data_IF_092794137072
#
_entry.id   IF_092794137072
#
_cell.length_a   1.000
_cell.length_b   1.000
_cell.length_c   1.000
_cell.angle_alpha   90.00
_cell.angle_beta   90.00
_cell.angle_gamma   90.00
#
_symmetry.space_group_name_H-M   'P 1'
#
loop_
_entity.id
_entity.type
_entity.pdbx_description
1 polymer ?
#
# COMPACT_ATOMS: atom_id res chain seq x y z
N UNK A 1 48.18 -53.30 6.82
CA UNK A 1 47.02 -52.98 5.88
C UNK A 1 45.58 -53.08 7.34
N UNK A 2 45.55 -51.55 7.45
CA UNK A 2 44.50 -51.15 8.65
C UNK A 2 43.16 -50.77 7.77
N UNK A 3 42.26 -51.76 8.01
CA UNK A 3 40.96 -51.06 7.33
C UNK A 3 40.19 -49.73 8.21
N UNK A 4 40.06 -48.63 7.33
CA UNK A 4 39.52 -47.76 7.65
C UNK A 4 37.84 -48.38 8.28
N UNK A 5 37.86 -48.42 9.55
CA UNK A 5 36.29 -48.60 9.79
C UNK A 5 35.42 -46.92 9.31
N UNK A 6 34.38 -47.34 8.66
CA UNK A 6 33.37 -46.44 8.52
C UNK A 6 32.62 -46.40 9.46
N UNK A 7 32.54 -45.35 10.54
CA UNK A 7 31.51 -45.31 11.76
C UNK A 7 30.68 -44.74 11.12
N UNK A 8 29.27 -45.13 11.33
CA UNK A 8 27.97 -45.00 10.48
C UNK A 8 27.66 -43.24 11.43
N UNK A 9 27.16 -42.68 10.32
CA UNK A 9 26.74 -41.23 10.92
C UNK A 9 25.76 -41.29 12.02
N UNK A 10 26.97 -40.90 12.87
CA UNK A 10 26.21 -41.38 14.46
C UNK A 10 24.79 -40.59 14.94
N UNK A 11 24.20 -41.71 15.41
CA UNK A 11 22.60 -41.16 15.78
C UNK A 11 22.33 -39.78 15.87
N UNK A 12 23.33 -38.83 16.78
CA UNK A 12 23.79 -37.39 16.89
C UNK A 12 23.43 -36.43 15.73
N UNK A 13 23.82 -36.52 14.28
CA UNK A 13 23.97 -35.94 13.39
C UNK A 13 22.42 -36.29 12.96
N UNK A 14 21.07 -37.37 13.04
CA UNK A 14 20.18 -37.76 12.79
C UNK A 14 19.43 -36.64 13.91
N UNK A 15 19.77 -36.59 14.76
CA UNK A 15 18.75 -35.66 15.94
C UNK A 15 19.07 -34.39 16.10
N UNK A 16 20.17 -33.86 14.82
CA UNK A 16 20.07 -32.45 14.83
C UNK A 16 19.51 -32.04 13.65
N UNK A 17 18.81 -32.81 12.85
CA UNK A 17 18.13 -32.56 11.53
C UNK A 17 16.92 -32.68 11.65
N UNK A 18 16.75 -33.64 12.68
CA UNK A 18 14.95 -33.90 12.68
C UNK A 18 13.93 -32.91 13.44
N UNK A 19 14.77 -32.09 14.10
CA UNK A 19 13.25 -30.76 14.77
C UNK A 19 13.41 -29.98 13.37
N UNK A 20 14.52 -29.45 12.95
CA UNK A 20 14.27 -28.07 11.45
C UNK A 20 13.40 -28.92 10.78
N UNK A 21 13.40 -30.47 10.50
CA UNK A 21 12.77 -31.01 9.72
C UNK A 21 11.09 -30.97 9.80
N UNK A 22 10.94 -31.37 11.29
CA UNK A 22 9.92 -31.48 11.72
C UNK A 22 8.82 -29.98 11.75
N UNK A 23 9.54 -28.92 12.03
CA UNK A 23 9.01 -27.72 12.46
C UNK A 23 8.80 -27.03 10.85
N UNK A 24 9.46 -27.86 10.10
CA UNK A 24 8.95 -27.58 8.16
C UNK A 24 8.21 -28.22 7.73
N UNK A 25 7.73 -29.32 8.71
CA UNK A 25 6.84 -30.24 8.12
C UNK A 25 5.65 -29.60 8.90
N UNK A 26 5.62 -29.40 9.88
CA UNK A 26 4.36 -28.24 10.73
C UNK A 26 4.13 -27.89 10.13
N UNK A 27 4.73 -26.41 9.55
CA UNK A 27 4.22 -25.62 9.08
C UNK A 27 4.12 -25.62 7.42
N UNK A 28 4.57 -26.68 6.84
CA UNK A 28 3.35 -26.67 5.80
C UNK A 28 2.42 -27.60 6.02
N UNK A 29 2.37 -28.57 6.97
CA UNK A 29 0.94 -28.90 7.58
C UNK A 29 -0.23 -28.49 7.73
N UNK A 30 0.23 -26.91 8.51
CA UNK A 30 -0.70 -26.40 9.33
C UNK A 30 -0.74 -25.34 7.82
N UNK A 31 -0.26 -25.03 7.37
CA UNK A 31 -0.47 -23.93 5.61
C UNK A 31 -1.22 -25.05 4.73
N UNK A 32 -1.62 -26.48 4.98
CA UNK A 32 -1.72 -27.09 3.84
C UNK A 32 -3.59 -27.33 4.72
N UNK A 33 -3.59 -27.17 5.71
CA UNK A 33 -4.63 -27.55 6.34
C UNK A 33 -5.81 -26.28 6.40
N UNK A 34 -4.82 -25.05 6.37
CA UNK A 34 -5.61 -24.01 6.44
C UNK A 34 -6.18 -23.60 4.93
N UNK A 35 -5.43 -23.68 3.84
CA UNK A 35 -5.57 -23.59 2.64
C UNK A 35 -6.75 -24.72 1.31
N UNK A 36 -6.81 -25.72 2.07
CA UNK A 36 -7.08 -26.85 1.31
C UNK A 36 -6.44 -27.61 -0.04
N UNK A 37 -5.42 -26.57 -0.26
CA UNK A 37 -4.51 -27.39 -0.98
C UNK A 37 -3.35 -26.85 -1.55
N UNK A 38 -2.15 -27.44 -1.62
CA UNK A 38 -0.91 -26.98 -1.90
C UNK A 38 -0.85 -27.43 -3.74
N UNK A 39 -1.34 -26.43 -4.36
CA UNK A 39 -0.31 -25.92 -5.73
C UNK A 39 0.66 -25.32 -5.67
N UNK A 40 1.49 -25.86 -6.53
CA UNK A 40 3.14 -24.57 -6.93
C UNK A 40 3.35 -23.44 -6.89
N UNK A 41 1.93 -22.62 -7.28
CA UNK A 41 1.54 -21.57 -7.19
C UNK A 41 1.48 -21.25 -5.47
N UNK A 42 0.84 -21.32 -4.73
CA UNK A 42 0.89 -21.12 -3.38
C UNK A 42 2.40 -21.01 -2.62
N UNK A 43 3.40 -22.00 -3.46
CA UNK A 43 4.75 -21.63 -2.46
C UNK A 43 5.32 -20.36 -3.14
N UNK A 44 5.06 -19.90 -4.27
CA UNK A 44 5.87 -18.52 -4.65
C UNK A 44 4.81 -17.48 -4.54
N UNK A 45 3.48 -17.47 -4.31
CA UNK A 45 2.94 -16.07 -3.68
C UNK A 45 2.82 -16.07 -2.80
N UNK A 46 3.04 -17.26 -1.47
CA UNK A 46 2.48 -17.16 -0.31
C UNK A 46 3.87 -17.20 0.44
N UNK A 47 4.57 -18.33 0.38
CA UNK A 47 5.57 -18.60 1.28
C UNK A 47 7.07 -17.38 0.41
N UNK A 48 7.32 -16.87 0.13
CA UNK A 48 8.28 -16.47 -0.77
C UNK A 48 8.45 -14.98 -0.13
N UNK A 49 6.99 -14.47 -0.32
CA UNK A 49 6.68 -12.84 0.55
C UNK A 49 7.06 -12.58 1.96
N UNK A 50 6.80 -14.07 2.54
CA UNK A 50 6.79 -14.38 3.64
C UNK A 50 7.96 -15.09 4.45
N UNK A 51 9.04 -15.30 3.29
CA UNK A 51 9.63 -16.42 4.15
C UNK A 51 11.08 -15.54 4.94
N UNK A 52 10.95 -14.35 5.13
CA UNK A 52 11.75 -13.68 6.10
C UNK A 52 11.14 -14.03 7.33
N UNK A 53 9.77 -13.69 8.19
CA UNK A 53 9.05 -14.47 8.83
C UNK A 53 9.31 -16.03 9.32
N UNK A 54 9.34 -16.64 7.93
CA UNK A 54 9.47 -17.97 8.25
C UNK A 54 10.82 -18.62 8.47
N UNK A 55 12.16 -17.78 8.34
CA UNK A 55 13.45 -17.58 8.79
C UNK A 55 13.41 -17.04 9.80
N UNK A 56 12.61 -16.55 10.89
CA UNK A 56 12.44 -15.73 12.04
C UNK A 56 12.35 -17.20 12.80
N UNK A 57 11.17 -17.49 12.24
CA UNK A 57 10.71 -18.29 13.20
C UNK A 57 11.13 -19.68 13.09
N UNK A 58 12.01 -19.87 12.28
CA UNK A 58 12.63 -21.32 12.04
C UNK A 58 14.21 -21.00 13.25
N UNK A 59 14.38 -19.76 12.73
CA UNK A 59 15.64 -19.58 13.94
C UNK A 59 15.61 -19.10 14.97
N UNK A 60 14.42 -19.20 15.38
CA UNK A 60 13.93 -19.00 16.88
C UNK A 60 13.49 -20.28 17.53
N UNK A 61 12.69 -21.43 16.69
CA UNK A 61 13.31 -22.72 17.42
C UNK A 61 14.14 -23.14 17.00
N UNK A 62 15.64 -23.06 15.90
CA UNK A 62 16.66 -23.62 16.34
C UNK A 62 17.24 -23.05 17.31
N UNK A 63 17.61 -21.85 17.80
CA UNK A 63 18.15 -21.52 18.87
C UNK A 63 17.53 -22.39 20.27
N UNK A 64 16.01 -22.14 20.26
CA UNK A 64 15.34 -22.91 21.89
C UNK A 64 15.61 -24.33 21.54
N UNK A 65 16.19 -24.97 20.47
CA UNK A 65 15.94 -26.43 20.15
C UNK A 65 18.00 -26.23 20.98
N UNK A 66 18.50 -25.61 20.23
CA UNK A 66 20.11 -25.73 20.35
C UNK A 66 20.29 -25.36 22.50
N UNK A 67 19.60 -24.69 22.99
CA UNK A 67 19.20 -24.26 24.43
C UNK A 67 18.95 -25.89 25.00
N UNK A 68 18.22 -26.51 24.12
CA UNK A 68 17.48 -27.10 24.68
C UNK A 68 18.68 -28.56 24.83
N UNK A 69 19.62 -28.68 24.14
CA UNK A 69 20.20 -29.85 23.25
C UNK A 69 21.46 -29.17 24.89
N UNK A 70 21.54 -28.85 25.01
CA UNK A 70 22.19 -27.88 26.08
C UNK A 70 21.66 -28.45 27.64
N UNK A 71 20.79 -28.31 27.55
CA UNK A 71 20.01 -28.73 29.26
C UNK A 71 19.16 -29.44 29.27
N UNK A 72 19.71 -31.05 28.52
CA UNK A 72 19.44 -32.42 28.34
C UNK A 72 18.29 -33.11 29.14
N UNK A 73 18.34 -32.32 30.62
CA UNK A 73 17.24 -32.88 32.18
C UNK A 73 16.10 -31.85 31.51
N UNK A 74 15.78 -31.07 30.74
CA UNK A 74 14.69 -30.80 30.30
C UNK A 74 13.87 -30.94 28.91
N UNK A 75 14.58 -31.49 28.39
CA UNK A 75 14.50 -32.11 26.92
C UNK A 75 12.56 -32.04 26.41
N UNK A 76 11.86 -32.54 27.22
CA UNK A 76 10.39 -33.40 26.84
C UNK A 76 9.69 -31.77 26.90
N UNK A 77 9.84 -31.36 27.97
CA UNK A 77 9.22 -30.00 28.56
C UNK A 77 9.61 -28.51 27.38
N UNK A 78 11.02 -28.62 27.04
CA UNK A 78 11.09 -27.80 25.98
C UNK A 78 10.65 -27.78 24.38
N UNK A 79 10.38 -29.23 24.10
CA UNK A 79 9.66 -29.66 22.95
C UNK A 79 8.41 -29.54 22.83
N UNK A 80 7.97 -29.78 23.83
CA UNK A 80 6.11 -29.34 24.49
C UNK A 80 6.46 -27.39 24.33
N UNK A 81 7.18 -26.86 24.68
CA UNK A 81 7.01 -25.58 24.88
C UNK A 81 7.61 -24.97 23.64
N UNK A 82 8.63 -25.46 22.64
CA UNK A 82 9.14 -25.33 21.12
C UNK A 82 7.62 -25.52 20.43
N UNK A 83 6.58 -26.36 20.51
CA UNK A 83 5.42 -26.62 19.56
C UNK A 83 4.52 -26.06 20.22
N UNK A 84 4.13 -25.75 21.50
CA UNK A 84 3.04 -24.65 21.95
C UNK A 84 3.56 -23.39 21.03
N UNK A 85 4.83 -22.46 21.12
CA UNK A 85 5.30 -21.35 20.37
C UNK A 85 4.83 -21.52 19.13
N UNK A 86 5.17 -22.54 18.71
CA UNK A 86 5.25 -22.79 17.18
C UNK A 86 3.82 -23.01 16.70
N UNK A 87 2.90 -23.63 17.67
CA UNK A 87 1.22 -23.40 17.46
C UNK A 87 0.41 -21.56 17.43
N UNK A 88 1.53 -21.31 18.55
CA UNK A 88 0.70 -19.46 19.18
C UNK A 88 1.78 -18.72 17.58
N UNK A 89 2.63 -19.10 17.02
CA UNK A 89 2.80 -18.45 16.12
C UNK A 89 2.63 -18.19 14.65
N UNK A 90 1.99 -19.97 14.31
CA UNK A 90 1.37 -19.96 13.39
C UNK A 90 -0.17 -19.34 13.91
N UNK A 91 -0.19 -19.39 14.72
CA UNK A 91 -2.07 -18.96 14.96
C UNK A 91 -2.28 -17.49 15.20
N UNK A 92 -0.87 -16.44 15.60
CA UNK A 92 -0.84 -15.46 15.34
C UNK A 92 -0.70 -14.84 13.85
N UNK A 93 -0.07 -15.78 13.09
CA UNK A 93 0.22 -15.55 11.87
C UNK A 93 -0.94 -15.48 10.86
N UNK A 94 -2.09 -16.68 11.30
CA UNK A 94 -3.01 -16.91 11.06
C UNK A 94 -3.99 -16.04 10.45
N UNK A 95 -4.04 -14.83 11.43
CA UNK A 95 -4.88 -13.88 11.44
C UNK A 95 -3.72 -12.49 11.21
N UNK A 96 -2.26 -12.84 10.80
CA UNK A 96 -1.34 -11.11 10.41
C UNK A 96 -1.18 -10.37 11.69
N UNK A 97 -1.71 -10.56 12.56
CA UNK A 97 -2.41 -9.47 13.65
C UNK A 97 -1.22 -9.52 14.63
N UNK A 98 -0.58 -10.67 14.59
CA UNK A 98 0.42 -10.75 15.82
C UNK A 98 2.50 -10.75 15.63
N UNK A 99 2.34 -10.41 14.40
CA UNK A 99 3.58 -10.65 13.95
C UNK A 99 3.52 -8.63 13.53
N UNK A 100 2.46 -8.32 13.27
CA UNK A 100 2.95 -6.65 13.72
C UNK A 100 3.22 -6.25 14.79
N UNK A 101 2.43 -6.79 15.76
CA UNK A 101 2.50 -6.36 17.44
C UNK A 101 4.33 -6.72 17.72
N UNK A 102 4.89 -7.74 17.13
CA UNK A 102 5.82 -7.93 17.39
C UNK A 102 6.97 -7.49 16.54
N UNK A 103 6.50 -6.79 15.01
CA UNK A 103 7.51 -6.02 14.64
C UNK A 103 7.08 -4.74 15.09
N UNK A 104 6.43 -4.12 15.35
CA UNK A 104 6.12 -2.94 16.36
C UNK A 104 6.86 -3.07 17.52
N UNK A 105 6.83 -4.39 18.21
CA UNK A 105 7.82 -3.87 19.89
C UNK A 105 9.46 -4.04 19.65
N UNK A 106 10.00 -4.58 18.11
CA UNK A 106 11.13 -4.83 17.69
C UNK A 106 11.13 -3.24 17.57
N UNK A 107 10.70 -2.53 16.59
CA UNK A 107 10.79 -1.48 15.97
C UNK A 107 10.40 0.20 17.16
N UNK A 108 10.11 -0.30 17.87
CA UNK A 108 9.76 0.79 18.74
C UNK A 108 9.70 0.67 20.10
N UNK A 109 10.32 -0.55 20.59
CA UNK A 109 10.48 -1.27 22.01
C UNK A 109 8.92 -1.09 22.47
N UNK A 110 9.26 -1.50 24.16
CA UNK A 110 8.13 -1.47 24.83
C UNK A 110 7.28 -0.24 25.09
N UNK A 111 6.67 0.91 24.12
CA UNK A 111 5.82 1.98 24.75
C UNK A 111 5.10 1.15 25.19
N UNK A 112 4.50 2.59 26.24
CA UNK A 112 3.20 3.00 26.37
C UNK A 112 1.91 2.80 26.06
N UNK A 113 0.83 1.86 25.93
CA UNK A 113 -0.22 1.57 25.19
C UNK A 113 -1.01 2.60 25.16
N UNK A 114 -1.63 2.78 24.10
CA UNK A 114 -2.65 4.10 23.49
C UNK A 114 -2.40 5.97 23.89
N UNK A 115 -1.04 5.86 23.76
CA UNK A 115 -0.74 7.01 24.08
C UNK A 115 -0.13 8.01 22.37
N UNK A 116 -0.67 8.65 21.73
CA UNK A 116 0.51 9.36 20.09
C UNK A 116 0.89 10.33 21.34
N UNK A 117 2.41 10.08 20.64
CA UNK A 117 3.36 10.82 20.88
C UNK A 117 3.78 11.45 19.89
N UNK A 118 4.03 12.63 19.99
CA UNK A 118 4.71 13.87 18.50
C UNK A 118 5.91 13.24 18.11
N UNK A 119 5.94 12.88 17.27
CA UNK A 119 7.38 12.33 16.40
C UNK A 119 7.90 12.90 15.69
N UNK A 120 6.91 13.85 14.55
CA UNK A 120 7.36 14.80 13.94
C UNK A 120 6.93 16.23 14.04
N UNK A 121 7.72 16.88 13.73
CA UNK A 121 7.47 18.49 13.47
C UNK A 121 7.72 19.38 11.90
N UNK A 122 7.01 20.40 11.69
CA UNK A 122 6.80 20.69 10.25
C UNK A 122 5.80 21.91 10.40
N UNK A 123 6.49 22.96 9.09
CA UNK A 123 5.47 24.03 9.16
C UNK A 123 3.96 24.13 8.64
N UNK A 124 3.15 24.89 9.46
CA UNK A 124 1.67 24.82 9.24
C UNK A 124 1.14 25.48 7.77
N UNK A 125 0.64 24.68 7.13
CA UNK A 125 0.09 25.08 6.15
C UNK A 125 -1.38 24.15 5.65
N UNK A 126 -2.08 25.20 5.34
CA UNK A 126 -3.18 24.07 4.48
C UNK A 126 -3.10 23.46 3.30
N UNK A 127 -1.97 23.76 2.55
CA UNK A 127 -1.67 22.99 1.34
C UNK A 127 -1.03 21.63 2.03
N UNK A 128 -0.90 21.10 2.91
CA UNK A 128 0.02 20.47 2.97
C UNK A 128 -0.29 19.10 2.52
N UNK A 129 0.47 17.95 2.51
CA UNK A 129 0.38 17.00 1.86
C UNK A 129 1.54 15.76 2.35
N UNK A 130 0.78 14.59 2.87
CA UNK A 130 1.71 13.88 3.53
C UNK A 130 2.15 12.40 2.93
N UNK A 131 3.00 11.62 3.04
CA UNK A 131 3.30 10.50 2.41
C UNK A 131 4.19 9.36 3.40
N UNK A 132 3.55 8.62 2.99
CA UNK A 132 4.58 7.69 4.88
C UNK A 132 5.91 6.91 3.36
N UNK A 133 7.15 7.05 3.71
CA UNK A 133 8.16 6.34 2.90
C UNK A 133 8.71 5.25 3.74
N UNK A 134 8.15 3.63 4.16
CA UNK A 134 8.79 3.14 5.10
C UNK A 134 8.57 3.83 6.68
N UNK A 135 9.57 4.03 7.24
CA UNK A 135 9.79 4.65 8.59
C UNK A 135 9.98 5.98 8.44
N UNK A 136 9.78 6.93 7.61
CA UNK A 136 10.38 8.25 6.59
C UNK A 136 8.82 8.89 6.83
N UNK A 137 8.72 10.22 6.99
CA UNK A 137 7.66 10.96 6.40
C UNK A 137 7.83 11.93 5.82
N UNK A 138 7.49 11.71 4.55
CA UNK A 138 6.88 13.09 3.32
C UNK A 138 6.04 14.17 3.29
N UNK A 139 6.22 15.17 3.52
CA UNK A 139 6.17 16.85 3.93
C UNK A 139 5.55 17.23 2.56
N UNK A 140 4.65 17.67 1.95
CA UNK A 140 4.86 18.74 0.93
C UNK A 140 4.02 20.04 0.95
N UNK A 141 4.28 21.04 1.13
CA UNK A 141 3.36 22.67 0.79
C UNK A 141 3.54 23.24 0.00
N UNK A 142 2.90 23.95 -0.65
CA UNK A 142 3.23 25.18 -1.42
C UNK A 142 4.40 26.13 -1.53
N UNK A 143 5.25 25.94 -0.29
CA UNK A 143 6.91 26.47 -0.51
C UNK A 143 8.11 25.41 0.05
N UNK A 144 7.84 24.51 0.18
CA UNK A 144 9.04 23.38 0.61
C UNK A 144 8.47 22.06 0.73
N UNK A 145 9.47 21.06 0.21
CA UNK A 145 8.89 19.76 0.24
C UNK A 145 10.12 19.22 1.22
N UNK A 146 9.71 18.40 1.88
CA UNK A 146 11.03 17.24 2.95
C UNK A 146 10.52 16.41 2.94
N UNK A 147 11.83 15.47 3.75
CA UNK A 147 12.00 14.21 4.07
C UNK A 147 12.39 14.20 5.61
N UNK A 148 11.23 13.63 6.30
CA UNK A 148 11.83 13.59 7.49
C UNK A 148 11.94 12.34 7.91
N UNK A 149 13.00 12.04 9.31
CA UNK A 149 13.17 10.40 9.28
C UNK A 149 12.49 10.15 10.22
N UNK A 150 12.23 8.75 11.01
CA UNK A 150 11.58 8.34 12.13
C UNK A 150 11.73 9.40 13.51
N UNK A 151 12.20 9.97 13.28
CA UNK A 151 12.80 10.93 14.89
C UNK A 151 12.67 11.99 14.70
N UNK A 152 11.80 12.49 13.31
CA UNK A 152 11.54 13.99 12.86
C UNK A 152 12.82 14.87 12.71
N UNK A 153 13.58 14.27 12.31
CA UNK A 153 14.92 14.86 11.89
C UNK A 153 14.58 14.97 10.24
N UNK A 154 15.25 15.92 9.78
CA UNK A 154 15.00 16.39 8.59
C UNK A 154 16.16 15.74 8.10
N UNK A 155 15.99 14.74 6.79
CA UNK A 155 17.02 14.14 6.09
C UNK A 155 17.06 15.22 4.78
N UNK A 156 15.86 15.22 4.37
CA UNK A 156 16.33 16.42 2.79
C UNK A 156 15.30 17.21 2.91
N UNK A 157 15.51 18.42 2.24
CA UNK A 157 14.59 19.20 1.72
C UNK A 157 14.98 20.30 0.82
N UNK A 158 13.75 21.00 0.29
CA UNK A 158 14.00 21.78 -0.78
C UNK A 158 12.84 22.72 -0.88
N UNK A 159 12.88 23.59 -1.53
CA UNK A 159 12.22 24.82 -1.71
C UNK A 159 11.44 24.68 -2.93
N UNK A 160 10.20 24.78 -2.80
CA UNK A 160 9.35 24.92 -3.72
C UNK A 160 8.60 25.70 -3.93
N UNK A 161 7.55 25.78 -5.40
CA UNK A 161 6.72 26.97 -5.53
C UNK A 161 5.44 26.32 -6.25
N UNK A 162 4.39 25.98 -5.54
CA UNK A 162 3.36 25.02 -6.12
C UNK A 162 2.13 25.77 -5.70
N UNK A 163 1.07 25.99 -6.37
CA UNK A 163 -0.37 26.84 -6.32
C UNK A 163 -0.94 25.61 -6.31
N UNK A 164 -1.23 24.24 -6.68
CA UNK A 164 -1.76 23.19 -6.15
C UNK A 164 -0.60 21.87 -5.76
N UNK A 165 -0.27 22.31 -4.78
CA UNK A 165 0.62 20.75 -4.75
C UNK A 165 -0.43 19.85 -4.58
N UNK A 166 0.36 18.34 -5.43
CA UNK A 166 -0.05 17.11 -5.34
C UNK A 166 1.06 15.91 -4.80
N UNK A 167 1.02 15.09 -3.92
CA UNK A 167 2.06 14.17 -3.92
C UNK A 167 1.08 12.71 -3.53
N UNK A 168 1.36 12.11 -4.39
CA UNK A 168 1.05 10.58 -4.80
C UNK A 168 2.79 9.24 -4.54
N UNK A 169 2.21 8.18 -4.32
CA UNK A 169 3.44 7.46 -3.47
C UNK A 169 3.01 6.29 -4.18
N UNK A 170 4.48 5.09 -4.52
CA UNK A 170 4.29 4.11 -5.65
C UNK A 170 5.71 3.50 -5.51
N UNK A 171 6.23 1.95 -5.22
CA UNK A 171 7.33 1.75 -4.82
C UNK A 171 8.32 2.23 -4.02
N UNK A 172 8.20 2.53 -2.80
CA UNK A 172 8.93 3.41 -1.85
C UNK A 172 9.61 4.62 -2.13
N UNK A 173 8.19 4.94 -3.44
CA UNK A 173 8.85 6.44 -3.32
C UNK A 173 7.39 7.42 -3.30
N UNK A 174 7.84 8.98 -3.69
CA UNK A 174 6.55 9.33 -3.55
C UNK A 174 7.62 10.59 -4.72
N UNK A 175 5.84 10.90 -5.64
CA UNK A 175 6.42 12.04 -6.24
C UNK A 175 5.37 13.37 -5.74
N UNK A 176 5.96 14.47 -6.13
CA UNK A 176 5.54 15.59 -5.23
C UNK A 176 5.33 16.74 -6.97
N UNK A 177 4.12 17.25 -7.59
CA UNK A 177 4.16 18.03 -8.32
C UNK A 177 3.28 19.11 -8.00
N UNK A 178 3.48 20.31 -9.05
CA UNK A 178 2.08 21.42 -9.06
C UNK A 178 1.16 21.14 -10.29
N UNK A 179 -0.57 20.29 -9.57
CA UNK A 179 -1.23 20.58 -10.31
C UNK A 179 -1.26 21.70 -11.39
N UNK A 180 -1.39 21.88 -13.19
CA UNK A 180 -1.38 23.39 -13.83
C UNK A 180 0.21 23.80 -13.86
N UNK A 181 0.99 23.33 -13.00
CA UNK A 181 2.83 24.05 -12.83
C UNK A 181 3.32 23.44 -13.54
N UNK A 182 4.84 23.42 -13.50
CA UNK A 182 5.69 23.07 -14.32
C UNK A 182 7.11 22.60 -13.48
N UNK A 183 7.25 22.04 -12.02
CA UNK A 183 8.10 21.08 -10.79
C UNK A 183 7.23 20.01 -10.89
N UNK A 184 8.00 19.05 -11.00
CA UNK A 184 7.96 17.75 -10.75
C UNK A 184 9.06 17.08 -9.72
N UNK A 185 8.90 16.49 -8.37
CA UNK A 185 10.07 16.10 -7.52
C UNK A 185 9.78 14.65 -7.64
N UNK A 186 10.06 13.40 -7.50
CA UNK A 186 10.47 12.00 -7.11
C UNK A 186 11.23 12.28 -5.65
N UNK A 187 11.15 11.32 -4.55
CA UNK A 187 12.02 11.71 -3.68
C UNK A 187 11.68 10.49 -3.34
N UNK A 188 13.11 10.05 -2.40
CA UNK A 188 12.31 8.43 -1.50
C UNK A 188 13.03 8.50 -0.12
N UNK A 189 13.22 7.65 0.93
CA UNK A 189 13.62 7.91 2.12
C UNK A 189 15.16 9.03 2.14
N UNK A 190 15.64 8.61 0.89
CA UNK A 190 17.51 9.55 1.01
C UNK A 190 16.95 10.64 0.56
N UNK A 191 15.79 11.23 0.05
CA UNK A 191 15.62 12.43 -0.09
C UNK A 191 15.34 12.64 -2.18
N UNK A 192 15.97 13.73 -2.90
CA UNK A 192 15.83 13.66 -4.00
C UNK A 192 16.47 12.27 -4.87
N UNK A 193 15.49 12.07 -5.84
CA UNK A 193 16.15 10.96 -6.88
C UNK A 193 16.29 11.20 -8.17
N UNK A 194 14.82 11.77 -8.63
CA UNK A 194 14.59 12.53 -9.62
C UNK A 194 13.51 13.58 -10.13
N UNK A 195 14.12 14.71 -10.29
CA UNK A 195 13.41 16.13 -10.82
C UNK A 195 13.15 16.67 -11.80
N UNK A 196 12.24 17.16 -12.54
CA UNK A 196 11.49 17.27 -14.32
C UNK A 196 10.80 18.35 -13.73
N UNK A 197 11.55 19.23 -15.08
CA UNK A 197 10.52 20.43 -15.56
C UNK A 197 10.00 20.42 -16.69
N UNK A 198 8.74 20.66 -16.83
CA UNK A 198 8.05 20.66 -17.93
C UNK A 198 7.65 22.15 -18.48
N UNK A 199 7.54 22.18 -19.85
CA UNK A 199 7.58 23.78 -20.49
C UNK A 199 6.38 24.37 -20.22
N UNK A 200 5.93 25.81 -20.20
CA UNK A 200 5.56 26.63 -19.33
C UNK A 200 4.15 26.79 -20.22
N UNK A 201 4.09 26.28 -21.66
CA UNK A 201 2.92 25.32 -22.08
C UNK A 201 2.21 24.16 -21.88
N UNK A 202 3.01 23.32 -21.62
CA UNK A 202 2.85 22.12 -21.05
C UNK A 202 3.02 21.37 -19.49
N UNK A 203 1.81 22.37 -18.84
CA UNK A 203 2.07 21.90 -17.67
C UNK A 203 1.57 20.31 -16.80
N UNK A 204 2.08 20.13 -16.08
CA UNK A 204 1.60 18.92 -15.23
C UNK A 204 0.19 18.82 -14.73
N UNK A 205 -0.46 17.82 -15.58
CA UNK A 205 -1.95 17.42 -14.89
C UNK A 205 -1.60 16.52 -13.58
N UNK A 206 -1.18 15.40 -14.18
CA UNK A 206 -1.37 14.17 -12.93
C UNK A 206 0.50 13.71 -12.88
N UNK A 207 0.98 13.06 -12.32
CA UNK A 207 1.68 12.14 -12.03
C UNK A 207 1.46 10.86 -10.95
N UNK A 208 1.96 9.41 -11.60
CA UNK A 208 1.37 8.47 -10.53
C UNK A 208 2.73 7.50 -10.69
N UNK A 209 3.58 7.09 -10.04
CA UNK A 209 3.90 5.87 -9.72
C UNK A 209 4.09 4.31 -9.72
N UNK A 210 4.71 3.66 -9.97
CA UNK A 210 4.05 2.45 -9.49
C UNK A 210 4.65 1.82 -9.02
N UNK A 211 4.24 0.27 -8.19
CA UNK A 211 5.36 -0.11 -7.28
C UNK A 211 6.64 -0.70 -7.77
N UNK A 212 7.34 -0.51 -8.64
CA UNK A 212 8.53 -0.46 -9.14
C UNK A 212 9.30 0.89 -9.51
N UNK A 213 8.82 1.92 -9.05
CA UNK A 213 8.92 3.63 -9.00
C UNK A 213 9.29 3.74 -10.79
N UNK A 214 8.30 3.05 -11.30
CA UNK A 214 8.33 3.61 -12.80
C UNK A 214 6.82 5.02 -12.65
N UNK A 215 7.59 5.97 -13.28
CA UNK A 215 6.44 7.09 -13.26
C UNK A 215 5.75 7.32 -14.65
N UNK A 216 3.93 7.20 -14.46
CA UNK A 216 3.76 8.33 -15.61
C UNK A 216 2.96 9.60 -15.63
N UNK A 217 3.91 10.80 -16.29
CA UNK A 217 2.98 11.76 -15.89
C UNK A 217 2.06 12.74 -17.29
N UNK A 218 1.35 12.89 -16.65
CA UNK A 218 0.34 13.69 -18.00
C UNK A 218 0.58 15.19 -17.71
N UNK A 219 0.30 16.07 -19.14
CA UNK A 219 0.43 16.96 -19.01
C UNK A 219 -0.70 17.65 -20.43
N UNK A 220 -0.94 19.23 -19.92
CA UNK A 220 -1.17 19.62 -20.73
C UNK A 220 -0.83 20.23 -22.26
N UNK A 221 -1.48 19.92 -23.19
CA UNK A 221 -0.34 20.00 -24.54
C UNK A 221 -1.25 21.19 -25.93
N UNK A 222 -0.45 22.04 -26.18
CA UNK A 222 -1.27 23.14 -26.77
C UNK A 222 -1.53 22.67 -28.37
N UNK A 223 -2.81 22.69 -28.71
CA UNK A 223 -3.48 22.27 -29.80
C UNK A 223 -4.23 20.74 -30.03
N UNK A 224 -3.59 20.35 -28.82
CA UNK A 224 -3.91 18.08 -28.29
C UNK A 224 -4.73 18.54 -27.28
N UNK A 225 -5.41 17.28 -27.17
CA UNK A 225 -5.77 16.78 -25.48
C UNK A 225 -5.25 16.18 -24.28
N UNK A 226 -4.00 16.66 -24.58
CA UNK A 226 -2.96 16.06 -23.54
C UNK A 226 -2.19 14.98 -24.15
N UNK A 227 -1.08 15.22 -22.92
CA UNK A 227 0.29 13.59 -23.85
C UNK A 227 0.39 13.06 -22.14
N UNK A 228 0.60 12.14 -22.67
CA UNK A 228 1.21 11.19 -21.50
C UNK A 228 3.20 11.10 -21.52
N UNK A 229 4.02 10.89 -20.62
CA UNK A 229 5.67 10.11 -20.69
C UNK A 229 5.56 9.23 -19.83
N UNK A 230 6.01 7.90 -19.66
CA UNK A 230 6.52 7.43 -18.88
C UNK A 230 7.77 7.47 -18.66
N UNK A 231 8.37 6.83 -18.33
CA UNK A 231 9.86 7.13 -17.41
C UNK A 231 10.12 5.69 -16.66
N UNK A 232 11.12 5.39 -16.32
CA UNK A 232 11.26 4.13 -15.54
C UNK A 232 12.14 4.26 -14.56
N UNK A 233 11.75 3.83 -13.83
CA UNK A 233 12.58 3.83 -12.08
C UNK A 233 14.05 4.50 -11.69
N UNK A 234 14.84 4.53 -13.25
CA UNK A 234 16.30 5.88 -13.20
C UNK A 234 16.07 6.62 -13.75
N UNK A 235 13.98 7.29 -14.19
CA UNK A 235 13.92 8.56 -14.46
C UNK A 235 14.28 8.80 -16.60
N UNK A 236 14.65 7.66 -17.23
CA UNK A 236 14.44 7.28 -18.62
C UNK A 236 13.48 7.47 -19.15
N UNK A 237 13.10 8.62 -20.14
CA UNK A 237 11.61 8.42 -20.50
C UNK A 237 11.80 7.19 -21.86
N UNK A 238 10.74 6.29 -21.35
CA UNK A 238 10.51 4.90 -22.22
C UNK A 238 9.25 5.18 -23.03
N UNK A 239 8.27 5.63 -23.15
CA UNK A 239 7.31 5.95 -23.85
C UNK A 239 6.79 7.07 -23.58
N UNK A 240 6.00 7.85 -25.17
CA UNK A 240 5.37 9.10 -25.15
C UNK A 240 4.00 9.10 -26.02
N UNK A 241 3.20 9.73 -25.70
CA UNK A 241 1.61 9.55 -26.20
C UNK A 241 1.12 11.32 -26.54
N UNK A 242 0.82 11.54 -27.55
CA UNK A 242 -0.07 12.70 -28.22
C UNK A 242 -1.30 12.55 -28.33
N UNK A 243 -2.55 12.67 -27.64
CA UNK A 243 -3.85 12.75 -27.45
C UNK A 243 -4.75 13.69 -28.27
N UNK A 244 -5.42 13.40 -29.19
CA UNK A 244 -5.87 14.24 -30.21
C UNK A 244 -7.90 14.06 -30.05
N UNK A 245 -7.94 12.95 -29.69
CA UNK A 245 -9.68 12.74 -30.03
C UNK A 245 -10.06 12.77 -28.69
N UNK A 246 -9.47 12.52 -27.28
CA UNK A 246 -10.22 12.37 -25.89
C UNK A 246 -9.09 13.28 -25.13
N UNK A 247 -9.48 13.88 -23.68
CA UNK A 247 -8.75 14.71 -22.81
C UNK A 247 -8.13 13.73 -22.14
N UNK A 248 -6.97 13.23 -22.13
CA UNK A 248 -6.62 12.35 -21.14
C UNK A 248 -5.94 12.84 -19.85
N UNK A 249 -6.38 12.63 -18.67
CA UNK A 249 -6.63 13.45 -17.13
C UNK A 249 -5.77 12.61 -16.56
N UNK A 250 -5.06 11.25 -16.60
CA UNK A 250 -4.27 10.81 -15.56
C UNK A 250 -3.68 9.12 -16.85
N UNK A 251 -2.97 9.04 -16.09
CA UNK A 251 -2.39 7.72 -16.79
C UNK A 251 -1.50 6.97 -15.10
N UNK A 252 -1.80 5.60 -15.84
CA UNK A 252 -0.50 4.63 -14.84
C UNK A 252 -0.20 3.30 -15.82
N UNK A 253 1.28 3.05 -14.94
CA UNK A 253 2.26 2.12 -15.93
C UNK A 253 1.96 0.78 -14.73
N UNK A 254 1.41 0.19 -15.54
CA UNK A 254 1.06 -1.50 -14.77
C UNK A 254 2.66 -1.77 -14.25
N UNK A 255 2.26 -2.47 -12.81
CA UNK A 255 3.48 -3.38 -12.03
C UNK A 255 4.39 -3.84 -12.86
N UNK A 256 3.84 -4.63 -13.52
CA UNK A 256 4.79 -5.27 -14.89
C UNK A 256 5.65 -5.07 -15.84
N UNK A 257 5.46 -3.46 -15.66
CA UNK A 257 5.98 -2.37 -16.58
C UNK A 257 6.13 -2.70 -18.35
N UNK A 258 4.81 -2.88 -18.17
CA UNK A 258 4.36 -3.47 -19.93
C UNK A 258 3.29 -2.50 -20.38
N UNK A 259 2.82 -2.11 -19.66
CA UNK A 259 1.33 -1.36 -20.19
C UNK A 259 1.05 0.24 -19.64
N UNK A 260 1.18 0.78 -20.15
CA UNK A 260 0.54 1.84 -19.64
C UNK A 260 -1.14 2.46 -20.24
N UNK A 261 -1.49 2.35 -18.97
CA UNK A 261 -3.07 2.46 -18.37
C UNK A 261 -3.47 3.87 -18.75
N UNK A 262 -4.25 4.72 -20.15
CA UNK A 262 -3.94 6.05 -20.06
C UNK A 262 -5.62 6.60 -19.73
N UNK A 263 -6.12 6.98 -18.97
CA UNK A 263 -7.28 7.23 -18.58
C UNK A 263 -7.73 8.79 -19.40
N UNK A 264 -8.50 8.47 -20.13
CA UNK A 264 -9.43 9.22 -21.26
C UNK A 264 -10.62 10.32 -21.04
N UNK A 265 -10.77 11.33 -21.01
CA UNK A 265 -11.92 12.06 -20.70
C UNK A 265 -12.48 12.47 -22.41
N UNK A 266 -14.14 12.08 -22.65
CA UNK A 266 -14.64 12.24 -24.12
C UNK A 266 -16.10 12.93 -23.94
N UNK A 267 -17.02 13.00 -24.85
CA UNK A 267 -18.17 13.41 -24.41
C UNK A 267 -18.87 12.14 -26.13
N UNK A 268 -19.89 11.39 -25.39
CA UNK A 268 -21.09 10.89 -25.96
C UNK A 268 -22.25 11.41 -26.07
N UNK A 269 -22.99 11.36 -27.13
CA UNK A 269 -24.13 11.86 -26.86
C UNK A 269 -24.89 12.74 -25.51
N UNK A 270 -24.03 13.89 -25.48
CA UNK A 270 -23.86 14.94 -24.52
C UNK A 270 -23.96 14.85 -23.15
N UNK A 271 -23.17 13.33 -22.56
CA UNK A 271 -22.15 13.01 -21.57
C UNK A 271 -21.13 12.48 -21.59
N UNK A 272 -20.83 12.89 -20.52
CA UNK A 272 -19.06 12.62 -20.61
C UNK A 272 -18.82 11.06 -20.29
N UNK A 273 -17.50 11.07 -21.05
CA UNK A 273 -17.48 8.89 -20.86
C UNK A 273 -16.19 9.17 -20.39
N UNK A 274 -15.85 8.23 -19.36
CA UNK A 274 -13.93 7.84 -19.16
C UNK A 274 -14.19 6.58 -19.95
N UNK A 275 -13.03 6.43 -20.74
CA UNK A 275 -12.65 5.03 -21.34
C UNK A 275 -10.66 5.25 -20.57
N UNK A 276 -10.55 3.85 -20.46
CA UNK A 276 -9.57 3.63 -20.50
C UNK A 276 -8.11 2.54 -21.23
N UNK A 277 -7.74 3.43 -21.84
CA UNK A 277 -6.93 3.06 -23.48
C UNK A 277 -5.70 2.67 -22.76
N UNK A 278 -5.32 1.53 -23.14
CA UNK A 278 -3.75 0.65 -22.79
C UNK A 278 -3.17 0.30 -24.13
N UNK A 279 -1.41 0.92 -23.89
CA UNK A 279 -0.70 1.16 -24.68
C UNK A 279 0.66 0.09 -24.14
N UNK A 280 0.54 -1.03 -24.87
CA UNK A 280 2.43 -1.76 -24.66
C UNK A 280 3.31 -0.54 -24.95
N UNK A 281 4.56 -0.57 -23.87
CA UNK A 281 5.40 0.26 -23.77
C UNK A 281 6.30 0.05 -24.82
N UNK A 282 6.00 -0.77 -26.05
CA UNK A 282 6.71 -0.84 -26.93
C UNK A 282 6.22 -0.71 -28.58
N UNK A 283 4.61 -0.16 -27.97
CA UNK A 283 3.69 0.22 -29.62
C UNK A 283 3.34 1.59 -29.38
N UNK A 284 3.04 2.08 -30.33
CA UNK A 284 2.69 3.56 -30.50
C UNK A 284 1.07 3.55 -30.37
N UNK A 285 0.53 2.26 -31.24
CA UNK A 285 -0.80 1.67 -31.62
C UNK A 285 -1.39 1.40 -30.12
N UNK A 286 -2.86 1.98 -29.68
CA UNK A 286 -3.34 0.73 -28.39
C UNK A 286 -3.64 -0.63 -28.56
N UNK A 287 -3.27 -1.25 -27.67
CA UNK A 287 -3.52 -2.56 -27.62
C UNK A 287 -4.89 -2.78 -27.45
N UNK A 288 -5.50 -1.94 -26.32
CA UNK A 288 -7.12 -2.44 -26.05
C UNK A 288 -7.55 -1.12 -25.67
N UNK A 289 -9.03 -0.84 -25.33
CA UNK A 289 -9.51 -0.18 -24.54
C UNK A 289 -10.97 -0.55 -23.77
N UNK A 290 -11.16 0.00 -22.64
CA UNK A 290 -12.54 -0.05 -22.29
C UNK A 290 -13.58 1.27 -21.15
N UNK A 291 -14.64 0.91 -21.23
CA UNK A 291 -15.21 2.12 -21.27
C UNK A 291 -15.90 1.88 -19.20
N UNK A 292 -15.02 3.13 -18.82
CA UNK A 292 -15.74 2.91 -17.54
C UNK A 292 -17.37 3.86 -17.19
N UNK A 293 -18.25 3.02 -17.54
CA UNK A 293 -19.59 3.65 -17.72
C UNK A 293 -20.36 4.09 -17.10
N UNK A 294 -20.94 5.47 -16.96
CA UNK A 294 -21.55 6.28 -16.20
C UNK A 294 -20.68 6.90 -15.21
N UNK A 295 -19.34 7.06 -15.24
CA UNK A 295 -18.85 7.90 -14.27
C UNK A 295 -17.58 8.72 -14.88
N UNK A 296 -16.84 9.73 -13.60
CA UNK A 296 -15.71 9.86 -13.78
C UNK A 296 -14.97 9.66 -13.41
N UNK A 297 -13.66 9.03 -13.86
CA UNK A 297 -12.60 8.51 -13.03
C UNK A 297 -11.83 9.35 -12.34
N UNK A 298 -11.60 9.28 -11.23
CA UNK A 298 -10.91 9.85 -10.07
C UNK A 298 -9.37 9.44 -10.15
N UNK A 299 -9.44 8.07 -10.09
CA UNK A 299 -8.09 7.78 -9.84
C UNK A 299 -8.19 6.63 -10.73
N UNK A 300 -6.69 5.56 -11.07
CA UNK A 300 -6.32 4.77 -11.47
C UNK A 300 -5.36 4.09 -11.15
N UNK A 301 -4.59 2.90 -10.77
CA UNK A 301 -3.82 2.49 -10.23
C UNK A 301 -3.85 0.53 -10.16
N UNK A 302 -3.03 -0.18 -9.69
CA UNK A 302 -2.93 -1.93 -9.96
C UNK A 302 -3.37 -2.02 -8.38
N UNK A 303 -3.55 -3.11 -8.02
CA UNK A 303 -4.17 -4.42 -6.81
C UNK A 303 -4.14 -6.20 -7.82
N UNK A 304 -3.17 -6.42 -7.01
CA UNK A 304 -3.28 -7.76 -7.45
C UNK A 304 -3.23 -8.51 -9.02
N UNK A 305 -2.30 -7.37 -9.52
CA UNK A 305 -2.23 -7.85 -11.24
C UNK A 305 -3.51 -7.38 -12.10
N UNK A 306 -4.42 -6.36 -11.27
CA UNK A 306 -5.81 -5.85 -11.86
C UNK A 306 -5.46 -4.26 -11.82
N UNK A 307 -6.09 -3.82 -13.11
CA UNK A 307 -6.01 -2.54 -13.32
C UNK A 307 -7.02 -2.26 -12.42
N UNK A 308 -7.15 -0.98 -11.25
CA UNK A 308 -8.16 -0.47 -10.49
C UNK A 308 -9.08 0.86 -10.93
N UNK A 309 -9.56 1.24 -11.33
CA UNK A 309 -10.33 2.53 -11.31
C UNK A 309 -11.36 2.71 -10.60
N UNK A 310 -11.23 3.69 -9.92
CA UNK A 310 -12.18 4.86 -9.12
C UNK A 310 -12.95 5.97 -9.73
N UNK A 311 -14.16 5.10 -9.76
CA UNK A 311 -14.90 6.55 -10.17
C UNK A 311 -16.18 7.63 -9.47
N UNK A 312 -17.08 8.31 -10.19
CA UNK A 312 -17.59 8.97 -9.05
C UNK A 312 -18.84 7.95 -8.55
N UNK A 313 -19.08 7.10 -10.03
CA UNK A 313 -20.41 6.29 -9.30
C UNK A 313 -19.82 4.16 -9.04
N UNK A 314 -18.81 3.89 -9.79
CA UNK A 314 -18.38 2.47 -9.33
C UNK A 314 -16.77 2.29 -9.07
N UNK A 315 -16.26 1.34 -8.57
CA UNK A 315 -14.82 0.82 -8.80
C UNK A 315 -15.04 -0.40 -9.85
N UNK A 316 -14.14 -0.27 -10.74
CA UNK A 316 -13.82 -1.52 -11.55
C UNK A 316 -12.67 -1.84 -11.70
N UNK A 317 -12.39 -3.12 -11.74
CA UNK A 317 -11.29 -3.95 -12.34
C UNK A 317 -11.28 -4.53 -13.15
N UNK A 318 -10.13 -4.54 -14.06
CA UNK A 318 -9.89 -5.07 -15.26
C UNK A 318 -8.41 -5.72 -15.35
N UNK A 319 -8.21 -6.37 -16.28
CA UNK A 319 -6.88 -7.23 -16.68
C UNK A 319 -6.20 -6.28 -17.57
N UNK A 320 -4.59 -6.28 -17.44
CA UNK A 320 -4.01 -5.40 -18.08
C UNK A 320 -4.09 -5.53 -19.90
N UNK A 321 -5.06 -6.63 -19.87
CA UNK A 321 -4.86 -6.61 -21.27
C UNK A 321 -6.49 -6.16 -21.45
N UNK A 322 -7.00 -5.77 -20.83
CA UNK A 322 -8.72 -4.38 -20.81
C UNK A 322 -9.71 -5.60 -20.79
N UNK A 323 -9.45 -6.51 -20.52
CA UNK A 323 -11.16 -7.29 -20.02
C UNK A 323 -11.54 -6.71 -18.91
N UNK A 324 -13.11 -6.30 -18.48
CA UNK A 324 -13.65 -5.78 -17.38
C UNK A 324 -13.82 -7.28 -16.76
N UNK A 325 -13.15 -7.40 -15.25
CA UNK A 325 -13.51 -8.96 -14.90
C UNK A 325 -14.70 -8.45 -13.43
N UNK A 326 -14.45 -7.42 -12.87
CA UNK A 326 -15.23 -6.89 -11.99
C UNK A 326 -15.52 -5.54 -12.04
N UNK A 327 -17.19 -5.15 -11.43
CA UNK A 327 -17.66 -3.64 -11.71
C UNK A 327 -18.13 -3.91 -9.93
N UNK A 328 -17.85 -2.86 -8.83
CA UNK A 328 -18.57 -2.82 -7.36
C UNK A 328 -19.48 -1.27 -8.07
N UNK A 329 -20.61 -1.32 -7.74
CA UNK A 329 -21.65 0.09 -8.10
C UNK A 329 -21.69 0.83 -6.49
N UNK A 330 -21.80 2.19 -6.45
CA UNK A 330 -22.15 2.76 -5.49
C UNK A 330 -23.34 2.49 -5.09
N UNK A 331 -24.29 1.86 -6.05
CA UNK A 331 -25.42 2.32 -6.05
C UNK A 331 -26.24 3.48 -5.43
N UNK A 332 -26.31 4.81 -6.25
CA UNK A 332 -26.56 5.93 -6.32
C UNK A 332 -25.72 6.77 -4.67
N UNK A 333 -24.94 5.79 -4.16
CA UNK A 333 -24.29 6.53 -3.11
C UNK A 333 -23.12 7.70 -3.85
N UNK A 334 -22.77 8.84 -3.12
CA UNK A 334 -21.50 9.91 -3.33
C UNK A 334 -20.64 9.17 -3.04
N UNK A 335 -19.56 9.09 -3.62
CA UNK A 335 -18.11 8.92 -3.65
C UNK A 335 -17.51 10.65 -2.56
N UNK A 336 -16.95 9.84 -1.49
CA UNK A 336 -16.13 11.16 -0.73
C UNK A 336 -14.73 11.09 -0.60
N UNK A 337 -13.97 9.45 -0.31
CA UNK A 337 -12.89 9.07 -0.06
C UNK A 337 -12.40 7.87 -0.33
N UNK A 338 -11.68 7.68 -0.86
CA UNK A 338 -11.36 6.42 -1.21
C UNK A 338 -9.89 5.95 -0.56
N UNK A 339 -9.32 5.14 -0.67
CA UNK A 339 -7.97 4.09 -0.58
C UNK A 339 -7.51 3.34 -1.09
N UNK A 340 -6.80 3.05 -1.83
CA UNK A 340 -6.15 1.83 -3.00
C UNK A 340 -5.34 0.69 -2.55
N UNK A 341 -4.44 1.65 -1.40
CA UNK A 341 -3.68 0.90 -0.57
C UNK A 341 -3.36 -0.54 0.17
N UNK A 342 -4.49 -0.24 0.69
CA UNK A 342 -4.77 -2.39 0.77
C UNK A 342 -4.62 -2.77 0.33
N UNK A 343 -3.83 -4.00 0.92
CA UNK A 343 -3.60 -5.39 0.61
C UNK A 343 -4.29 -6.09 -0.06
N UNK A 344 -4.99 -6.13 -1.12
CA UNK A 344 -5.91 -6.98 -1.95
C UNK A 344 -7.38 -6.40 -1.66
N UNK A 345 -7.60 -5.23 -1.06
CA UNK A 345 -8.82 -4.47 -0.94
C UNK A 345 -8.64 -2.78 -1.23
N UNK A 346 -10.01 -2.59 -1.18
CA UNK A 346 -10.33 -0.77 -1.64
C UNK A 346 -11.10 -0.56 -0.59
N UNK A 347 -10.45 0.45 0.08
CA UNK A 347 -11.16 1.13 0.75
C UNK A 347 -12.12 2.28 0.21
N UNK A 348 -13.59 2.23 0.72
CA UNK A 348 -14.23 3.52 0.14
C UNK A 348 -15.28 4.07 1.34
N UNK A 349 -15.08 5.59 1.28
CA UNK A 349 -16.47 6.32 1.82
C UNK A 349 -17.24 7.08 1.07
N UNK A 350 -18.59 6.09 0.94
CA UNK A 350 -19.59 6.51 0.29
C UNK A 350 -20.85 7.20 1.20
N UNK A 351 -21.01 8.81 0.83
CA UNK A 351 -21.70 9.49 1.66
C UNK A 351 -23.50 9.12 0.91
N UNK A 352 -24.38 8.86 1.56
CA UNK A 352 -25.66 8.59 1.40
C UNK A 352 -26.35 9.92 0.66
N UNK A 353 -25.51 11.05 0.59
CA UNK A 353 -25.99 12.53 0.22
C UNK A 353 -24.77 13.27 -0.30
N UNK A 354 -25.11 14.35 -1.05
CA UNK A 354 -24.16 15.30 -1.89
C UNK A 354 -23.23 15.86 -0.49
N UNK A 355 -23.40 16.47 0.97
CA UNK A 355 -23.49 16.50 1.86
C UNK A 355 -24.20 16.55 3.30
N UNK A 356 -22.93 16.21 4.03
CA UNK A 356 -23.09 15.88 5.82
C UNK A 356 -21.91 14.10 5.82
N UNK A 357 -22.31 13.80 7.05
CA UNK A 357 -21.06 13.17 7.17
C UNK A 357 -22.04 11.52 7.60
N UNK A 358 -23.44 11.37 7.20
CA UNK A 358 -23.84 10.12 6.93
C UNK A 358 -24.04 9.06 5.96
N UNK A 359 -23.10 8.13 5.86
CA UNK A 359 -22.54 7.53 4.64
C UNK A 359 -22.61 6.02 5.36
N UNK A 360 -21.44 4.97 4.25
CA UNK A 360 -21.26 4.10 4.36
C UNK A 360 -19.46 3.57 4.46
N UNK A 361 -18.87 3.00 5.11
CA UNK A 361 -17.64 2.13 4.92
C UNK A 361 -17.80 1.28 4.28
N UNK A 362 -17.08 1.05 2.83
CA UNK A 362 -17.07 -0.21 2.71
C UNK A 362 -15.32 -0.69 2.16
N UNK A 363 -15.39 -1.73 2.00
CA UNK A 363 -13.96 -2.36 1.93
C UNK A 363 -14.57 -3.84 0.69
N UNK A 364 -13.98 -3.42 -0.34
CA UNK A 364 -14.16 -4.29 -1.31
C UNK A 364 -13.02 -5.10 -2.26
N UNK A 365 -12.95 -6.29 -2.52
CA UNK A 365 -11.98 -7.20 -2.62
C UNK A 365 -11.95 -6.91 -4.54
N UNK A 366 -10.36 -7.58 -4.91
CA UNK A 366 -9.89 -7.57 -6.08
C UNK A 366 -11.06 -8.14 -7.47
N UNK A 367 -12.06 -9.19 -6.14
CA UNK A 367 -13.18 -9.75 -7.08
C UNK A 367 -14.47 -8.72 -7.35
N UNK A 368 -14.27 -7.97 -6.53
CA UNK A 368 -15.06 -6.79 -6.80
C UNK A 368 -16.55 -7.68 -5.56
N UNK A 369 -16.03 -7.57 -5.31
CA UNK A 369 -17.61 -8.15 -3.98
C UNK A 369 -16.81 -7.22 -2.77
N UNK A 370 -18.01 -6.77 -2.01
CA UNK A 370 -17.78 -6.28 -0.34
C UNK A 370 -17.51 -7.21 0.06
N UNK A 371 -15.95 -7.43 0.93
CA UNK A 371 -15.69 -7.84 2.33
C UNK A 371 -16.61 -7.39 3.31
N UNK A 372 -16.90 -6.19 3.04
CA UNK A 372 -17.29 -5.42 4.72
C UNK A 372 -17.81 -4.30 4.55
N UNK A 373 -19.14 -3.58 5.65
CA UNK A 373 -19.33 -2.39 4.87
C UNK A 373 -19.92 -1.96 6.66
N UNK A 374 -20.06 -1.04 6.90
CA UNK A 374 -20.24 -0.12 8.10
C UNK A 374 -20.93 1.18 7.90
N UNK A 375 -22.09 1.20 8.19
CA UNK A 375 -22.68 2.28 8.51
C UNK A 375 -22.42 3.47 9.34
N UNK A 376 -22.15 4.42 8.99
CA UNK A 376 -21.51 6.09 9.43
C UNK A 376 -22.34 6.15 9.81
N UNK A 377 -22.97 6.92 10.55
CA UNK A 377 -23.60 8.46 11.24
C UNK A 377 -22.86 9.73 12.02
N UNK A 378 -21.39 9.35 12.23
CA UNK A 378 -20.74 10.37 12.48
C UNK A 378 -19.84 11.14 11.28
N UNK A 379 -19.50 12.06 11.64
CA UNK A 379 -18.26 12.89 10.60
C UNK A 379 -16.85 11.95 10.47
N UNK A 380 -16.35 11.32 9.32
CA UNK A 380 -15.80 10.60 9.49
C UNK A 380 -14.62 12.09 8.60
N UNK A 381 -13.49 12.17 8.97
CA UNK A 381 -12.22 13.62 8.59
C UNK A 381 -11.52 13.08 7.77
N UNK A 382 -11.11 11.49 7.68
CA UNK A 382 -9.81 10.71 6.88
C UNK A 382 -10.17 9.56 7.05
N UNK A 383 -9.35 9.01 5.59
CA UNK A 383 -9.51 7.35 5.76
C UNK A 383 -7.98 7.05 5.34
N UNK A 384 -7.45 6.22 5.43
CA UNK A 384 -5.76 5.89 4.98
C UNK A 384 -5.87 4.19 5.67
N UNK A 385 -5.84 3.44 4.47
CA UNK A 385 -5.13 2.02 4.14
C UNK A 385 -3.83 1.40 4.11
N UNK A 386 -3.57 0.98 4.40
CA UNK A 386 -2.36 0.54 4.36
C UNK A 386 -1.77 -1.24 5.23
N UNK A 387 -1.30 -1.91 3.87
CA UNK A 387 -1.69 -3.66 4.29
C UNK A 387 -2.64 -4.10 4.32
N UNK A 388 -3.21 -5.02 5.49
CA UNK A 388 -4.44 -5.51 6.07
C UNK A 388 -5.54 -4.28 6.86
N UNK A 389 -4.56 -2.97 7.12
CA UNK A 389 -5.69 -2.12 8.13
C UNK A 389 -5.89 -1.07 7.33
N UNK A 390 -6.97 -0.48 8.04
CA UNK A 390 -7.67 0.67 7.61
C UNK A 390 -8.26 1.79 8.82
N UNK A 391 -7.01 2.59 8.72
CA UNK A 391 -7.25 3.94 10.03
C UNK A 391 -8.22 4.43 9.00
N UNK A 392 -9.14 4.78 10.48
CA UNK A 392 -10.68 5.96 10.33
C UNK A 392 -10.30 6.93 11.16
N UNK A 393 -10.24 8.40 10.98
CA UNK A 393 -10.55 9.32 11.65
C UNK A 393 -11.57 10.26 12.05
N UNK A 394 -12.07 10.06 12.91
CA UNK A 394 -13.34 10.99 13.46
C UNK A 394 -13.22 11.73 14.09
N UNK A 395 -14.04 12.86 14.44
CA UNK A 395 -13.86 14.43 15.56
C UNK A 395 -12.91 14.17 16.14
N UNK A 396 -13.00 13.14 17.19
CA UNK A 396 -11.95 13.18 18.27
C UNK A 396 -11.53 11.60 18.91
N UNK A 397 -11.50 10.96 17.50
CA UNK A 397 -11.39 9.56 17.66
C UNK A 397 -10.38 8.90 16.26
N UNK A 398 -9.98 7.99 16.42
CA UNK A 398 -9.47 7.31 15.48
C UNK A 398 -9.66 5.79 15.60
N UNK A 399 -9.76 4.74 14.76
CA UNK A 399 -10.07 3.79 14.74
C UNK A 399 -9.95 3.01 13.44
N UNK A 400 -8.79 1.97 13.86
CA UNK A 400 -7.59 1.40 13.15
C UNK A 400 -8.63 -0.30 13.44
N UNK A 401 -8.90 -0.68 12.27
CA UNK A 401 -10.49 -1.43 11.54
C UNK A 401 -9.44 -2.56 10.51
N UNK A 402 -9.47 -3.53 10.27
CA UNK A 402 -8.69 -5.00 10.05
C UNK A 402 -9.95 -4.49 8.31
N UNK A 403 -9.18 -5.40 6.94
CA UNK A 403 -10.16 -5.45 6.11
C UNK A 403 -11.88 -5.87 6.40
N UNK A 404 -12.10 -6.57 7.05
CA UNK A 404 -13.82 -6.87 7.40
C UNK A 404 -14.15 -6.12 8.16
N UNK A 405 -13.46 -4.54 8.47
CA UNK A 405 -14.37 -3.84 9.37
C UNK A 405 -14.28 -4.00 10.77
N UNK A 406 -13.53 -4.94 11.04
CA UNK A 406 -13.71 -5.19 12.79
C UNK A 406 -12.48 -4.26 13.36
N UNK A 407 -12.96 -4.04 14.22
CA UNK A 407 -11.90 -3.20 15.36
C UNK A 407 -10.80 -3.80 15.97
N UNK A 408 -9.50 -2.95 15.49
CA UNK A 408 -8.73 -3.50 15.67
C UNK A 408 -7.65 -2.81 17.28
N UNK A 409 -7.79 -0.94 16.89
CA UNK A 409 -7.52 -0.48 17.80
C UNK A 409 -8.25 1.12 17.72
N UNK A 410 -8.14 1.34 18.95
CA UNK A 410 -9.32 2.89 18.91
C UNK A 410 -7.99 3.60 20.06
N UNK A 411 -8.39 4.78 20.05
CA UNK A 411 -7.52 6.21 20.53
C UNK A 411 -9.09 7.22 20.59
N UNK A 412 -9.35 7.38 21.51
CA UNK A 412 -9.68 8.98 22.00
C UNK A 412 -8.87 10.01 22.31
N UNK A 413 -9.50 11.58 22.15
CA UNK A 413 -8.90 12.57 22.30
C UNK A 413 -7.96 12.85 21.10
N UNK A 414 -8.24 12.85 19.88
CA UNK A 414 -7.51 13.48 18.72
C UNK A 414 -8.52 14.30 18.07
N UNK A 415 -8.56 15.11 18.76
CA UNK A 415 -9.59 15.92 17.88
C UNK A 415 -9.01 17.56 17.37
N UNK A 416 -7.18 17.17 17.90
CA UNK A 416 -5.86 17.80 17.09
C UNK A 416 -5.76 17.58 16.00
N UNK A 417 -5.94 16.36 15.20
CA UNK A 417 -5.86 15.50 13.70
C UNK A 417 -6.59 16.31 13.17
N UNK A 418 -6.20 16.45 12.22
CA UNK A 418 -6.68 16.75 10.54
C UNK A 418 -7.11 15.54 9.66
N UNK A 419 -5.82 14.43 9.58
CA UNK A 419 -5.88 13.43 8.61
C UNK A 419 -5.08 12.49 9.32
N UNK A 420 -5.02 11.21 9.02
CA UNK A 420 -4.42 10.25 9.34
C UNK A 420 -3.57 9.15 8.40
N UNK A 421 -2.56 8.83 7.97
CA UNK A 421 -2.10 7.80 7.34
C UNK A 421 -1.25 6.58 8.15
N UNK A 422 -2.28 5.65 7.47
CA UNK A 422 -1.95 4.12 8.06
C UNK A 422 -0.83 3.91 7.61
N UNK A 423 -0.05 2.60 8.67
CA UNK A 423 1.23 2.10 8.23
C UNK A 423 1.20 0.33 8.03
N UNK A 424 1.74 -0.32 7.10
CA UNK A 424 2.13 -1.44 7.14
C UNK A 424 1.90 -2.45 8.28
N UNK A 425 2.71 -2.13 9.72
CA UNK A 425 2.82 -2.50 10.84
C UNK A 425 1.80 -2.30 11.72
N UNK A 426 0.62 -1.57 11.21
CA UNK A 426 -0.41 -1.59 12.13
C UNK A 426 -0.48 -0.53 12.89
N UNK A 427 0.73 0.45 12.75
CA UNK A 427 0.64 2.05 13.48
C UNK A 427 0.19 3.07 12.46
N UNK A 428 -0.61 3.68 12.81
CA UNK A 428 -0.75 5.04 11.75
C UNK A 428 -0.36 6.63 12.99
N UNK A 429 -0.05 7.21 11.58
CA UNK A 429 0.15 8.49 12.14
C UNK A 429 -0.67 9.64 12.06
N UNK A 430 -1.32 10.47 13.04
CA UNK A 430 -2.32 11.69 13.22
C UNK A 430 -1.91 13.07 12.86
N UNK A 431 -2.01 13.42 11.73
CA UNK A 431 -1.43 15.02 10.89
C UNK A 431 -2.50 15.89 11.82
N UNK A 432 -1.53 16.41 12.43
CA UNK A 432 -2.22 17.84 13.27
C UNK A 432 -1.88 18.97 11.99
N UNK A 433 -1.61 20.32 12.16
CA UNK A 433 -1.79 21.49 11.63
C UNK A 433 -0.14 21.79 11.58
N UNK A 434 0.56 21.36 12.73
CA UNK A 434 2.54 21.73 12.80
C UNK A 434 2.99 20.39 13.17
N UNK A 435 2.45 19.23 13.46
CA UNK A 435 2.91 17.94 14.17
C UNK A 435 2.42 16.57 13.53
N UNK A 436 2.84 15.92 13.36
CA UNK A 436 2.25 14.04 13.19
C UNK A 436 3.03 13.32 14.87
N UNK A 437 1.69 12.97 14.96
CA UNK A 437 1.37 12.11 16.07
C UNK A 437 1.58 10.45 15.68
N UNK A 438 2.54 9.78 16.40
CA UNK A 438 2.62 8.36 16.09
C UNK A 438 1.76 7.44 17.40
N UNK A 439 0.52 6.92 16.58
CA UNK A 439 0.18 5.98 17.18
C UNK A 439 0.42 4.50 17.29
N UNK A 440 0.74 3.73 18.00
CA UNK A 440 1.06 2.29 18.27
C UNK A 440 -0.18 1.49 19.08
N UNK A 441 -0.72 0.96 18.32
CA UNK A 441 -1.79 0.24 19.00
C UNK A 441 -1.48 -1.29 19.81
#
# INVERSE_FOLDING_TARGET
>A
MNAKKHTPLSLHGLRLLFPPLATLGILFLTEWIARGSLTGETFTQYIFPHAEAYLLAWAMLFLSWLAVDWLTRFAPLATLLAAVLGVVLVAAYRDGTGFDALRRLCSYGSGEESTAEAQYDYDASDSNRFAVLGDSLVVLSDTKLQVLARGGEEIWSTSVRMSAPALETGGGRAVAYDVGGTELYVVDEGGEVLTLTAPEDAPYFSARLNEDGWLAVTTELPGYKGGVTAYNSQGTEVFSLTASDRFVIDAYVTDDNSTLAAVTLGQENSVFVSNIVLYELDQEDPAADYDVTDGLVAAVGEQDGQLVTVSDTCLTYASPAGEVRATYSYAGSYLREYDLHGDGFTALLLNRYKSGGVGRLVTVDTDGQEIAALDVNEEILSISAAGRYLAVLYMDSVVIYTEELEIYAQLEGTDYARSVLMRQDGSALLLAAESAHLFLP
#
